data_IF_696261440000
#
_entry.id   IF_696261440000
#
_cell.length_a   1.000
_cell.length_b   1.000
_cell.length_c   1.000
_cell.angle_alpha   90.00
_cell.angle_beta   90.00
_cell.angle_gamma   90.00
#
_symmetry.space_group_name_H-M   'P 1'
#
loop_
_entity.id
_entity.type
_entity.pdbx_description
1 polymer ?
#
# COMPACT_ATOMS: atom_id res chain seq x y z
N UNK A 1 3.04 18.86 -10.66
CA UNK A 1 1.56 18.80 -11.86
C UNK A 1 0.48 17.93 -11.34
N UNK A 2 -0.34 17.46 -10.27
CA UNK A 2 -1.14 16.55 -10.06
C UNK A 2 -2.29 16.64 -11.30
N UNK A 3 -2.36 15.19 -11.32
CA UNK A 3 -2.84 14.53 -12.87
C UNK A 3 -4.87 14.89 -11.72
N UNK A 4 -5.97 16.04 -12.22
CA UNK A 4 -6.93 15.47 -11.90
C UNK A 4 -7.39 14.12 -11.76
N UNK A 5 -7.71 13.63 -10.87
CA UNK A 5 -8.03 11.87 -11.33
C UNK A 5 -9.36 12.04 -11.29
N UNK A 6 -10.56 12.65 -11.27
CA UNK A 6 -11.62 12.89 -11.83
C UNK A 6 -11.50 12.59 -13.17
N UNK A 7 -10.25 13.44 -13.97
CA UNK A 7 -10.79 13.00 -15.55
C UNK A 7 -10.59 11.63 -16.45
N UNK A 8 -9.80 10.41 -15.17
CA UNK A 8 -9.78 9.19 -15.52
C UNK A 8 -11.22 8.44 -15.90
N UNK A 9 -11.79 7.62 -16.89
CA UNK A 9 -12.44 7.26 -17.78
C UNK A 9 -12.95 6.26 -16.14
N UNK A 10 -14.28 6.23 -16.37
CA UNK A 10 -15.29 5.83 -14.73
C UNK A 10 -15.03 4.22 -14.68
N UNK A 11 -14.61 3.23 -15.30
CA UNK A 11 -13.96 2.04 -15.17
C UNK A 11 -12.86 1.98 -14.37
N UNK A 12 -11.58 3.07 -14.78
CA UNK A 12 -10.81 3.08 -13.82
C UNK A 12 -10.79 3.74 -13.02
N UNK A 13 -11.79 4.76 -12.46
CA UNK A 13 -11.85 5.36 -10.88
C UNK A 13 -13.07 3.69 -10.28
N UNK A 14 -13.27 3.52 -10.77
CA UNK A 14 -14.37 2.22 -10.16
C UNK A 14 -13.40 0.80 -9.71
N UNK A 15 -12.55 0.99 -10.55
CA UNK A 15 -11.31 -0.09 -9.85
C UNK A 15 -10.25 0.83 -9.24
N UNK A 16 -9.99 1.59 -9.03
CA UNK A 16 -8.96 2.37 -7.49
C UNK A 16 -10.20 2.10 -6.70
N UNK A 17 -11.35 2.19 -6.85
CA UNK A 17 -11.84 2.50 -5.47
C UNK A 17 -11.98 1.32 -4.90
N UNK A 18 -12.33 0.37 -5.74
CA UNK A 18 -12.55 -1.15 -5.62
C UNK A 18 -10.92 -1.79 -4.86
N UNK A 19 -9.84 -1.36 -5.49
CA UNK A 19 -8.46 -1.45 -4.56
C UNK A 19 -8.04 -0.83 -3.73
N UNK A 20 -8.59 0.16 -3.25
CA UNK A 20 -8.51 1.15 -1.66
C UNK A 20 -9.42 -0.21 -0.99
N UNK A 21 -10.91 -0.29 -1.05
CA UNK A 21 -11.61 -0.95 -0.11
C UNK A 21 -11.07 -2.57 0.20
N UNK A 22 -10.22 -3.26 -1.11
CA UNK A 22 -9.59 -3.73 -0.77
C UNK A 22 -8.21 -4.12 0.28
N UNK A 23 -7.74 -3.16 0.29
CA UNK A 23 -6.04 -2.89 0.80
C UNK A 23 -6.64 -1.76 2.83
N UNK A 24 -8.09 -1.57 2.72
CA UNK A 24 -8.72 -1.20 3.53
C UNK A 24 -8.63 -2.04 4.67
N UNK A 25 -7.43 -2.61 5.49
CA UNK A 25 -7.35 -3.51 6.34
C UNK A 25 -6.58 -3.24 7.62
N UNK A 26 -7.18 -2.56 8.74
CA UNK A 26 -5.72 -2.51 9.78
C UNK A 26 -4.56 -4.13 9.65
N UNK A 27 -3.48 -3.18 10.26
CA UNK A 27 -3.26 -1.76 10.45
C UNK A 27 -3.29 -0.67 9.90
N UNK A 28 -3.53 -1.03 8.40
CA UNK A 28 -2.76 0.11 7.15
C UNK A 28 -3.96 1.10 7.43
N UNK A 29 -3.57 2.24 7.31
CA UNK A 29 -4.77 3.11 7.15
C UNK A 29 -4.89 2.93 5.63
N UNK A 30 -6.40 3.33 5.76
CA UNK A 30 -7.20 3.78 4.25
C UNK A 30 -6.40 4.77 3.02
N UNK A 31 -6.17 4.25 1.99
CA UNK A 31 -5.47 4.63 1.09
C UNK A 31 -6.10 5.92 0.05
N UNK A 32 -5.80 7.38 0.05
CA UNK A 32 -6.24 7.67 -0.65
C UNK A 32 -6.37 7.57 -2.22
N UNK A 33 -7.12 8.13 -3.27
CA UNK A 33 -6.42 7.70 -4.88
C UNK A 33 -5.26 7.63 -5.32
N UNK A 34 -4.89 9.00 -4.61
CA UNK A 34 -2.94 9.19 -5.40
C UNK A 34 -2.11 8.26 -4.85
N UNK A 35 -1.96 7.95 -3.36
CA UNK A 35 -1.54 6.85 -2.82
C UNK A 35 -2.00 5.29 -3.89
N UNK A 36 -2.91 4.95 -3.83
CA UNK A 36 -3.37 3.94 -4.42
C UNK A 36 -2.89 3.54 -6.11
N UNK A 37 -2.89 4.72 -6.96
CA UNK A 37 -1.97 5.08 -7.92
C UNK A 37 -0.93 4.89 -7.92
N UNK A 38 -0.31 5.37 -7.10
CA UNK A 38 1.31 5.04 -6.81
C UNK A 38 1.72 3.84 -6.38
N UNK A 39 0.95 3.22 -5.55
CA UNK A 39 1.28 1.75 -5.62
C UNK A 39 0.69 0.58 -6.78
N UNK A 40 -0.31 0.82 -7.36
CA UNK A 40 -0.26 0.14 -8.05
C UNK A 40 0.47 0.11 -9.63
N UNK A 41 0.98 1.46 -10.07
CA UNK A 41 1.72 2.14 -11.14
C UNK A 41 3.03 1.21 -10.84
N UNK A 42 3.62 1.52 -8.95
CA UNK A 42 5.28 0.89 -9.16
C UNK A 42 5.20 -0.47 -8.81
N UNK A 43 4.02 -1.39 -8.27
CA UNK A 43 3.62 -2.91 -8.35
C UNK A 43 4.00 -2.88 -9.85
N UNK A 44 3.04 -2.91 -10.73
CA UNK A 44 2.78 -3.20 -12.31
C UNK A 44 4.38 -2.99 -12.97
N UNK A 45 5.25 -1.86 -12.77
CA UNK A 45 6.47 -1.40 -12.74
C UNK A 45 7.85 -2.19 -12.34
N UNK A 46 7.42 -2.99 -11.30
CA UNK A 46 8.65 -3.88 -10.60
C UNK A 46 7.89 -5.17 -11.67
N UNK A 47 7.18 -5.84 -11.55
CA UNK A 47 6.56 -6.94 -12.27
C UNK A 47 6.95 -6.77 -13.14
N UNK A 48 7.36 -5.29 -14.33
CA UNK A 48 7.62 -5.64 -15.78
C UNK A 48 9.58 -5.93 -15.71
N UNK A 49 10.04 -5.47 -14.64
CA UNK A 49 11.65 -5.34 -14.00
C UNK A 49 11.66 -3.78 -14.58
N UNK A 50 11.20 -2.69 -15.22
CA UNK A 50 11.44 -1.69 -15.13
C UNK A 50 11.95 -0.61 -13.96
N UNK A 51 11.20 -1.15 -12.94
CA UNK A 51 12.07 -0.66 -10.96
C UNK A 51 12.25 -1.94 -10.21
N UNK A 52 13.41 -1.51 -9.67
CA UNK A 52 13.62 -2.87 -8.66
C UNK A 52 13.21 -3.27 -7.78
N UNK A 53 12.77 -4.75 -7.31
CA UNK A 53 12.21 -4.67 -6.08
C UNK A 53 12.76 -4.39 -5.00
N UNK A 54 12.27 -4.00 -3.88
CA UNK A 54 12.95 -3.85 -2.79
C UNK A 54 13.91 -5.14 -2.16
N UNK A 55 15.13 -4.60 -1.80
CA UNK A 55 16.21 -5.41 -1.18
C UNK A 55 14.99 -6.29 0.14
N UNK A 56 14.02 -7.09 0.03
CA UNK A 56 13.94 -7.96 1.26
C UNK A 56 14.55 -8.61 2.39
N UNK A 57 14.89 -7.47 3.54
CA UNK A 57 15.25 -7.75 4.91
C UNK A 57 15.64 -6.80 5.61
N UNK A 58 14.25 -6.27 5.91
CA UNK A 58 13.90 -5.64 7.06
C UNK A 58 12.70 -5.88 7.35
N UNK A 59 13.23 -7.77 7.84
CA UNK A 59 12.13 -8.01 9.23
C UNK A 59 12.96 -7.42 10.24
N UNK A 60 11.53 -6.39 10.63
CA UNK A 60 11.86 -5.90 12.18
C UNK A 60 11.45 -7.74 12.87
N UNK A 61 11.93 -7.57 13.67
CA UNK A 61 11.98 -9.06 14.76
C UNK A 61 10.85 -8.45 15.58
N UNK A 62 10.02 -9.10 15.77
CA UNK A 62 8.68 -8.71 16.26
C UNK A 62 9.50 -9.40 18.33
N UNK A 63 10.26 -8.96 18.91
CA UNK A 63 10.78 -8.88 20.21
C UNK A 63 10.62 -8.24 20.88
N UNK A 64 10.09 -6.73 20.47
CA UNK A 64 9.42 -5.75 21.25
C UNK A 64 7.90 -6.03 22.43
N UNK A 65 7.73 -7.53 22.07
CA UNK A 65 5.71 -7.20 22.34
C UNK A 65 6.10 -7.90 23.18
N UNK A 66 7.08 -8.20 24.38
CA UNK A 66 6.89 -9.02 25.85
C UNK A 66 7.68 -7.81 26.79
N UNK A 67 7.16 -7.22 27.57
CA UNK A 67 6.81 -7.19 28.70
C UNK A 67 5.35 -7.27 29.54
N UNK A 68 5.05 -7.94 29.85
CA UNK A 68 3.97 -8.42 30.49
C UNK A 68 4.83 -8.61 31.81
N UNK A 69 4.59 -7.69 33.40
CA UNK A 69 5.16 -7.72 34.31
C UNK A 69 4.69 -8.77 34.92
N UNK A 70 5.92 -9.91 35.38
CA UNK A 70 5.30 -10.89 36.36
C UNK A 70 5.15 -10.35 37.72
N UNK A 71 4.05 -10.22 38.28
CA UNK A 71 3.54 -10.13 39.45
C UNK A 71 4.42 -10.73 40.39
N UNK A 72 4.85 -10.83 41.20
CA UNK A 72 6.15 -11.24 42.15
C UNK A 72 6.17 -10.69 43.81
#
# INVERSE_FOLDING_TARGET
MSADLNSLPVELRVGIDRFIDEQDIPPNPRLSREDALVVIVRDWLQAQGYVALPDGDSVVPVSVASETPSDG
#
